data_IF_204725475481
#
_entry.id   IF_204725475481
#
_cell.length_a   1.000
_cell.length_b   1.000
_cell.length_c   1.000
_cell.angle_alpha   90.00
_cell.angle_beta   90.00
_cell.angle_gamma   90.00
#
_symmetry.space_group_name_H-M   'P 1'
#
loop_
_entity.id
_entity.type
_entity.pdbx_description
1 polymer ?
#
# COMPACT_ATOMS: atom_id res chain seq x y z
N UNK A 1 18.61 -6.02 -8.67
CA UNK A 1 17.36 -5.18 -8.69
C UNK A 1 16.59 -4.91 -7.16
N UNK A 2 16.13 -4.33 -6.05
CA UNK A 2 15.35 -4.82 -5.12
C UNK A 2 14.27 -4.88 -5.50
N UNK A 3 13.06 -5.61 -5.33
CA UNK A 3 11.87 -5.74 -5.37
C UNK A 3 11.09 -5.69 -3.99
N UNK A 4 10.28 -4.88 -3.92
CA UNK A 4 9.57 -4.91 -2.65
C UNK A 4 8.08 -4.83 -2.76
N UNK A 5 7.29 -5.51 -2.64
CA UNK A 5 5.98 -5.83 -2.56
C UNK A 5 5.17 -4.81 -1.48
N UNK A 6 4.78 -3.74 -1.75
CA UNK A 6 4.00 -2.61 -1.18
C UNK A 6 2.75 -2.96 -0.61
N UNK A 7 2.37 -4.07 -0.85
CA UNK A 7 1.03 -4.45 -0.23
C UNK A 7 0.90 -5.83 -0.30
N UNK A 8 0.64 -6.42 1.04
CA UNK A 8 0.56 -8.29 0.81
C UNK A 8 -0.58 -8.02 2.05
N UNK A 9 -1.10 -9.45 2.00
CA UNK A 9 -1.99 -9.91 3.32
C UNK A 9 -1.74 -10.89 4.06
N UNK A 10 -1.73 -11.16 5.55
CA UNK A 10 -1.23 -12.59 5.95
C UNK A 10 -2.04 -12.72 6.90
N UNK A 11 -3.05 -13.87 6.89
CA UNK A 11 -4.43 -14.39 8.28
C UNK A 11 -4.05 -16.28 8.22
N UNK A 12 -5.03 -16.50 9.44
CA UNK A 12 -4.60 -17.51 10.09
C UNK A 12 -6.20 -17.52 10.36
N UNK A 13 -6.95 -18.85 10.22
CA UNK A 13 -8.34 -19.60 10.87
C UNK A 13 -9.81 -18.75 10.23
N UNK A 14 -9.00 -17.84 9.39
CA UNK A 14 -10.25 -17.36 8.85
C UNK A 14 -10.45 -17.23 7.35
N UNK A 15 -11.84 -16.80 6.60
CA UNK A 15 -11.83 -16.70 4.94
C UNK A 15 -11.67 -14.95 5.25
N UNK A 16 -11.18 -14.89 3.80
CA UNK A 16 -11.25 -12.97 3.41
C UNK A 16 -12.71 -12.52 3.61
N UNK A 17 -13.84 -11.71 3.93
CA UNK A 17 -14.42 -11.46 3.38
C UNK A 17 -15.13 -10.36 2.16
N UNK A 18 -13.84 -10.36 1.67
CA UNK A 18 -13.83 -9.95 0.46
C UNK A 18 -13.87 -10.94 -0.39
N UNK A 19 -15.29 -11.52 -1.23
CA UNK A 19 -14.75 -12.86 -2.37
C UNK A 19 -13.69 -12.56 -3.70
N UNK A 20 -13.24 -11.28 -3.88
CA UNK A 20 -11.94 -10.94 -4.68
C UNK A 20 -10.39 -11.79 -4.15
N UNK A 21 -10.27 -12.20 -2.78
CA UNK A 21 -9.36 -12.65 -2.08
C UNK A 21 -9.53 -14.08 -2.21
N UNK A 22 -8.25 -14.56 -2.37
CA UNK A 22 -8.01 -16.23 -2.39
C UNK A 22 -9.06 -16.56 -1.03
N UNK A 23 -9.85 -17.91 -1.16
CA UNK A 23 -10.88 -17.87 -0.28
C UNK A 23 -10.08 -19.38 0.63
N UNK A 24 -9.34 -19.28 0.64
CA UNK A 24 -8.21 -20.23 1.95
C UNK A 24 -8.64 -19.80 3.37
N UNK A 25 -8.41 -20.19 4.32
CA UNK A 25 -8.31 -20.20 5.64
C UNK A 25 -7.09 -20.13 6.31
N UNK A 26 -6.26 -20.16 5.69
CA UNK A 26 -5.09 -19.64 5.76
C UNK A 26 -4.27 -19.62 4.78
N UNK A 27 -3.64 -18.21 5.09
CA UNK A 27 -2.21 -17.34 4.15
C UNK A 27 -1.55 -17.09 5.27
N UNK A 28 -0.47 -17.84 5.11
CA UNK A 28 0.85 -17.90 6.41
C UNK A 28 2.04 -16.78 5.43
N UNK A 29 2.80 -16.49 6.45
CA UNK A 29 3.88 -15.68 6.02
C UNK A 29 5.45 -16.56 5.53
N UNK A 30 5.01 -18.55 5.56
CA UNK A 30 5.75 -19.13 5.22
C UNK A 30 4.95 -19.13 3.76
N UNK A 31 3.56 -19.47 3.23
CA UNK A 31 3.26 -19.04 2.14
C UNK A 31 3.81 -18.16 1.13
N UNK A 32 3.86 -16.91 1.95
CA UNK A 32 4.79 -15.65 1.32
C UNK A 32 5.52 -15.59 1.03
N UNK A 33 6.34 -16.69 1.76
CA UNK A 33 7.81 -16.27 1.09
C UNK A 33 8.34 -17.35 0.50
N UNK A 34 7.79 -18.31 0.39
CA UNK A 34 7.29 -19.31 -0.48
C UNK A 34 7.10 -18.76 -2.45
N UNK A 35 6.10 -17.62 -2.33
CA UNK A 35 5.67 -17.46 -3.07
C UNK A 35 6.30 -16.48 -3.54
N UNK A 36 7.02 -15.65 -2.51
CA UNK A 36 8.12 -14.16 -2.69
C UNK A 36 9.22 -14.72 -3.90
N UNK A 37 9.66 -15.54 -3.41
CA UNK A 37 10.89 -16.45 -3.82
C UNK A 37 10.76 -17.07 -5.31
N UNK A 38 9.53 -17.45 -5.36
CA UNK A 38 9.14 -18.00 -6.83
C UNK A 38 8.79 -16.94 -7.73
N UNK A 39 8.16 -15.79 -7.53
CA UNK A 39 8.41 -14.29 -8.59
C UNK A 39 9.67 -13.45 -8.29
N UNK A 40 10.23 -13.86 -7.61
CA UNK A 40 11.73 -12.86 -7.11
C UNK A 40 11.39 -11.22 -7.07
N UNK A 41 10.40 -11.72 -5.46
CA UNK A 41 10.52 -10.65 -4.65
C UNK A 41 11.25 -10.99 -3.44
N UNK A 42 12.13 -9.73 -3.34
CA UNK A 42 13.05 -9.80 -1.83
C UNK A 42 11.90 -9.72 -0.55
N UNK A 43 11.27 -8.26 -0.64
CA UNK A 43 10.66 -7.75 0.82
C UNK A 43 9.27 -7.33 0.19
N UNK A 44 8.40 -7.46 1.47
CA UNK A 44 7.24 -7.18 1.20
C UNK A 44 6.56 -6.25 2.51
N UNK A 45 5.77 -5.72 2.32
CA UNK A 45 4.82 -4.77 3.42
C UNK A 45 3.56 -5.63 3.58
N UNK A 46 3.39 -6.21 4.77
CA UNK A 46 1.98 -6.69 5.38
C UNK A 46 1.06 -5.58 5.52
N UNK A 47 -0.13 -6.12 5.25
CA UNK A 47 -1.05 -5.00 5.86
C UNK A 47 -2.08 -5.66 6.34
N UNK A 48 -2.25 -6.01 8.05
CA UNK A 48 -3.09 -6.63 8.62
C UNK A 48 -4.51 -6.68 7.98
N UNK A 49 -5.08 -7.79 7.34
CA UNK A 49 -6.53 -7.18 7.51
C UNK A 49 -7.46 -7.69 8.13
N UNK A 50 -8.79 -6.63 8.04
CA UNK A 50 -9.94 -6.93 9.06
C UNK A 50 -10.82 -7.59 9.51
N UNK A 51 -10.83 -9.15 8.29
CA UNK A 51 -11.15 -10.26 8.73
C UNK A 51 -10.88 -10.86 9.37
N UNK A 52 -9.41 -10.77 9.91
CA UNK A 52 -8.56 -11.72 11.02
C UNK A 52 -8.21 -10.70 12.11
N UNK A 53 -8.98 -11.07 13.37
CA UNK A 53 -8.94 -10.36 14.28
C UNK A 53 -7.16 -9.98 15.25
N UNK A 54 -6.72 -11.01 14.81
CA UNK A 54 -5.23 -11.47 15.25
C UNK A 54 -4.40 -11.33 14.33
N UNK A 55 -4.83 -10.30 13.02
CA UNK A 55 -3.74 -10.14 12.14
C UNK A 55 -2.67 -9.07 12.50
N UNK A 56 -2.90 -8.43 13.07
CA UNK A 56 -2.15 -7.38 13.41
C UNK A 56 -0.89 -8.19 14.48
N UNK A 57 -1.14 -9.23 15.29
CA UNK A 57 0.11 -9.76 16.16
C UNK A 57 0.41 -10.55 14.84
N UNK A 58 0.04 -11.31 14.08
CA UNK A 58 0.80 -12.37 13.27
C UNK A 58 1.67 -11.57 12.27
N UNK A 59 1.16 -10.40 12.04
CA UNK A 59 2.30 -9.35 11.53
C UNK A 59 3.54 -8.88 12.01
N UNK A 60 3.50 -9.03 12.95
CA UNK A 60 4.52 -8.58 14.26
C UNK A 60 5.33 -9.64 14.36
N UNK A 61 4.85 -11.42 14.53
CA UNK A 61 5.14 -12.14 14.62
C UNK A 61 6.03 -12.49 13.41
N UNK A 62 5.56 -12.20 11.96
CA UNK A 62 6.18 -12.40 10.86
C UNK A 62 7.21 -11.80 10.91
N UNK A 63 7.09 -10.58 10.88
CA UNK A 63 8.35 -9.65 10.97
C UNK A 63 9.46 -9.49 11.69
N UNK A 64 9.20 -10.15 12.83
CA UNK A 64 10.33 -10.58 14.17
C UNK A 64 11.19 -11.79 13.40
N UNK A 65 10.49 -12.44 12.56
CA UNK A 65 10.86 -13.78 12.46
C UNK A 65 12.00 -13.58 10.87
N UNK A 66 11.45 -12.57 10.40
CA UNK A 66 11.94 -12.30 8.97
C UNK A 66 12.29 -10.39 8.97
N UNK A 67 13.05 -10.23 9.34
CA UNK A 67 13.10 -8.41 9.59
C UNK A 67 13.23 -8.19 8.55
N UNK A 68 14.21 -8.49 7.42
CA UNK A 68 15.05 -8.11 6.25
C UNK A 68 13.98 -8.50 4.93
N UNK A 69 12.63 -9.26 5.10
CA UNK A 69 11.56 -9.42 4.28
C UNK A 69 10.58 -8.93 4.33
N UNK A 70 10.40 -8.98 5.53
CA UNK A 70 8.84 -8.62 6.00
C UNK A 70 8.57 -7.44 6.94
N UNK A 71 8.18 -6.45 6.99
CA UNK A 71 7.69 -5.23 6.90
C UNK A 71 5.85 -5.21 7.32
N UNK A 72 5.59 -4.09 8.02
CA UNK A 72 4.30 -4.08 8.38
C UNK A 72 3.50 -2.14 8.36
N UNK A 73 2.73 -2.05 7.52
CA UNK A 73 1.88 -0.77 7.86
C UNK A 73 0.11 -1.47 8.57
N UNK A 74 0.77 -1.01 9.90
CA UNK A 74 -0.60 -1.74 10.85
C UNK A 74 -1.73 -1.23 10.57
N UNK A 75 -2.51 -1.33 11.65
CA UNK A 75 -4.28 -1.17 11.55
C UNK A 75 -4.23 -0.85 13.19
N UNK A 76 -5.36 -0.13 13.18
CA UNK A 76 -6.14 0.00 14.90
C UNK A 76 -7.52 0.53 14.80
N UNK A 77 -8.73 0.58 15.40
CA UNK A 77 -9.49 1.34 15.82
C UNK A 77 -9.52 2.15 15.50
N UNK A 78 -10.32 3.26 14.65
CA UNK A 78 -10.29 4.82 14.77
C UNK A 78 -11.35 5.54 15.56
N UNK A 79 -12.09 4.79 15.81
CA UNK A 79 -13.56 5.07 16.62
C UNK A 79 -13.48 4.73 18.09
N UNK A 80 -12.26 4.49 18.59
CA UNK A 80 -12.03 4.39 20.17
C UNK A 80 -11.08 5.42 20.35
N UNK A 81 -11.35 6.12 21.82
CA UNK A 81 -10.47 7.05 22.44
C UNK A 81 -9.24 6.46 22.76
N UNK A 82 -9.06 5.58 23.29
CA UNK A 82 -7.94 4.76 23.78
C UNK A 82 -7.03 3.96 22.60
N UNK A 83 -7.50 4.60 21.34
CA UNK A 83 -6.45 4.36 20.27
C UNK A 83 -5.58 6.03 19.39
N UNK A 84 -5.54 6.96 20.22
CA UNK A 84 -5.21 7.90 20.56
C UNK A 84 -3.73 7.85 20.85
N UNK A 85 -4.20 7.21 21.70
CA UNK A 85 -2.27 6.59 22.39
C UNK A 85 -1.55 5.77 21.67
N UNK A 86 -1.84 5.00 20.67
CA UNK A 86 -1.18 3.50 20.09
C UNK A 86 -0.37 4.10 18.90
N UNK A 87 -0.55 5.12 18.69
CA UNK A 87 0.37 5.84 17.56
C UNK A 87 1.92 5.75 18.19
N UNK A 88 2.48 6.22 19.11
CA UNK A 88 3.71 6.28 19.79
C UNK A 88 4.18 4.88 20.45
N UNK A 89 3.32 4.09 20.66
CA UNK A 89 3.29 2.61 21.06
C UNK A 89 3.91 1.88 20.09
N UNK A 90 3.17 1.69 18.97
CA UNK A 90 3.27 1.41 17.75
C UNK A 90 4.43 1.09 17.13
N UNK A 91 4.75 2.50 16.84
CA UNK A 91 6.34 3.13 16.15
C UNK A 91 6.91 2.09 16.72
N UNK A 92 7.12 1.64 17.94
CA UNK A 92 8.70 0.44 18.88
C UNK A 92 8.20 -0.76 18.57
N UNK A 93 7.01 -0.93 17.69
CA UNK A 93 6.93 -2.52 17.57
C UNK A 93 7.79 -2.85 16.83
N UNK A 94 8.30 -4.07 16.36
CA UNK A 94 8.89 -4.92 15.32
C UNK A 94 8.73 -4.92 14.30
N UNK A 95 9.21 -4.45 13.31
CA UNK A 95 8.93 -3.98 11.62
C UNK A 95 7.38 -3.30 11.32
N UNK A 96 7.29 -2.57 12.54
CA UNK A 96 6.47 -1.25 12.27
C UNK A 96 7.09 -0.23 11.72
N UNK A 97 6.42 -0.02 10.06
CA UNK A 97 6.59 1.54 9.72
C UNK A 97 5.80 2.53 9.51
N UNK A 98 4.48 2.47 9.90
CA UNK A 98 3.48 3.12 9.49
C UNK A 98 2.36 2.64 9.63
N UNK A 99 1.21 3.22 9.45
CA UNK A 99 -0.64 2.82 9.56
C UNK A 99 -0.93 2.90 8.14
N UNK A 100 -1.88 1.63 7.98
CA UNK A 100 -2.81 1.91 7.06
C UNK A 100 -3.92 1.85 7.38
N UNK A 101 -5.15 2.36 6.86
CA UNK A 101 -6.67 2.26 7.40
C UNK A 101 -7.11 2.51 5.60
N UNK A 102 -8.51 1.38 6.27
CA UNK A 102 -9.23 1.37 4.65
C UNK A 102 -10.65 1.68 5.16
N UNK A 103 -10.60 2.69 4.92
CA UNK A 103 -12.19 3.91 4.76
C UNK A 103 -13.32 3.48 3.97
N UNK A 104 -13.28 2.61 3.96
CA UNK A 104 -14.08 1.94 2.51
C UNK A 104 -15.61 2.04 3.21
N UNK A 105 -16.19 1.84 4.16
CA UNK A 105 -17.32 2.01 4.87
C UNK A 105 -17.71 3.37 4.46
N UNK A 106 -19.48 3.68 4.09
CA UNK A 106 -19.66 5.31 4.03
C UNK A 106 -19.61 6.18 5.35
N UNK A 107 -19.70 5.40 6.59
CA UNK A 107 -19.98 6.38 7.89
C UNK A 107 -18.59 6.15 8.69
N UNK A 108 -17.35 5.55 8.02
CA UNK A 108 -16.24 5.69 8.14
C UNK A 108 -15.38 7.06 7.08
N UNK A 109 -15.87 7.00 6.00
CA UNK A 109 -15.63 8.45 4.79
C UNK A 109 -15.91 9.26 5.86
N UNK A 110 -17.04 9.79 6.43
CA UNK A 110 -17.31 10.72 6.84
C UNK A 110 -16.44 11.20 8.19
N UNK A 111 -15.31 10.61 9.13
CA UNK A 111 -14.95 10.86 9.66
C UNK A 111 -13.57 11.48 9.36
N UNK A 112 -13.48 11.59 7.82
CA UNK A 112 -12.56 12.64 7.13
C UNK A 112 -12.27 13.68 6.99
N UNK A 113 -13.82 14.09 7.16
CA UNK A 113 -14.69 15.34 6.78
C UNK A 113 -15.32 15.81 7.92
N UNK A 114 -15.66 15.36 9.03
CA UNK A 114 -16.19 15.85 10.43
C UNK A 114 -15.07 16.15 11.33
N UNK A 115 -13.75 16.29 10.96
CA UNK A 115 -13.03 16.56 12.00
C UNK A 115 -12.95 15.53 13.11
N UNK A 116 -13.66 13.84 13.06
CA UNK A 116 -13.04 13.21 13.95
C UNK A 116 -11.53 12.12 13.79
N UNK A 117 -11.01 12.20 12.68
CA UNK A 117 -9.89 11.92 12.40
C UNK A 117 -8.81 13.45 12.79
N UNK A 118 -9.10 14.12 12.81
CA UNK A 118 -7.98 15.62 12.87
C UNK A 118 -6.79 15.60 13.99
N UNK A 119 -7.01 14.42 15.00
CA UNK A 119 -5.97 14.02 16.14
C UNK A 119 -4.82 12.88 15.28
N UNK A 120 -5.69 11.93 14.36
CA UNK A 120 -4.75 11.43 13.58
C UNK A 120 -3.69 11.94 12.70
N UNK A 121 -3.65 12.90 12.05
CA UNK A 121 -2.93 13.47 11.53
C UNK A 121 -1.85 14.42 12.04
N UNK A 122 -2.23 15.16 12.80
CA UNK A 122 -1.59 15.92 14.15
C UNK A 122 -0.40 14.75 14.87
N UNK A 123 -1.01 13.36 15.35
CA UNK A 123 -0.33 12.64 15.86
C UNK A 123 0.59 12.23 14.95
N UNK A 124 0.45 11.42 13.72
CA UNK A 124 0.98 11.07 13.38
C UNK A 124 2.36 11.67 12.50
N UNK A 125 1.82 13.29 11.93
CA UNK A 125 2.64 13.83 11.54
C UNK A 125 3.65 14.27 12.72
N UNK A 126 3.47 14.45 13.89
CA UNK A 126 4.39 14.73 14.91
C UNK A 126 5.60 13.36 15.48
N UNK A 127 4.77 12.23 15.34
CA UNK A 127 5.35 11.08 15.23
C UNK A 127 6.29 10.42 13.91
N UNK A 128 6.43 11.44 12.95
CA UNK A 128 6.69 11.27 11.75
C UNK A 128 6.62 9.51 10.94
N UNK A 129 5.26 9.38 11.29
CA UNK A 129 5.02 7.91 10.98
C UNK A 129 3.91 8.49 9.87
N UNK A 130 4.46 7.07 8.59
CA UNK A 130 3.65 7.25 7.22
C UNK A 130 1.82 6.86 7.68
N UNK A 131 1.32 7.42 7.15
CA UNK A 131 -0.38 6.75 6.86
C UNK A 131 -0.27 6.97 5.19
N UNK A 132 -1.10 5.40 5.26
CA UNK A 132 -1.73 5.00 4.42
C UNK A 132 -3.34 4.34 3.91
N UNK A 133 -3.57 5.03 3.10
CA UNK A 133 -5.28 5.31 3.10
C UNK A 133 -5.88 4.77 1.58
N UNK A 134 -6.83 3.92 2.05
CA UNK A 134 -7.85 3.65 0.68
C UNK A 134 -8.70 4.54 0.19
N UNK A 135 -8.09 5.79 -1.05
CA UNK A 135 -8.83 7.08 -1.38
C UNK A 135 -9.72 7.13 -2.67
N UNK A 136 -10.58 6.01 -2.45
CA UNK A 136 -11.78 6.07 -3.57
C UNK A 136 -12.66 6.86 -3.01
N UNK A 137 -13.02 7.71 -3.70
CA UNK A 137 -14.11 8.62 -3.80
C UNK A 137 -13.34 10.24 -2.24
N UNK A 138 -12.21 10.03 -2.14
CA UNK A 138 -11.68 10.75 -1.07
C UNK A 138 -10.18 11.56 -1.39
N UNK A 139 -9.89 11.80 -2.84
CA UNK A 139 -8.39 11.71 -3.19
C UNK A 139 -8.31 13.92 -2.88
N UNK A 140 -9.57 14.55 -2.77
CA UNK A 140 -9.66 15.79 -2.72
C UNK A 140 -9.22 15.79 -1.19
N UNK A 141 -10.03 15.21 -0.35
CA UNK A 141 -10.20 15.23 1.25
C UNK A 141 -8.21 14.99 1.53
N UNK A 142 -7.93 14.27 1.09
CA UNK A 142 -6.79 13.48 1.34
C UNK A 142 -5.19 14.57 0.76
N UNK A 143 -6.00 15.56 -0.11
CA UNK A 143 -4.83 16.72 -0.96
C UNK A 143 -4.81 17.70 0.56
N UNK A 144 -6.43 17.69 0.76
CA UNK A 144 -6.35 18.88 1.70
C UNK A 144 -5.79 18.47 3.47
N UNK A 145 -5.79 17.16 3.64
CA UNK A 145 -4.88 16.75 4.98
C UNK A 145 -3.25 17.07 4.09
N UNK A 146 -3.22 16.61 2.97
CA UNK A 146 -1.53 16.73 2.63
C UNK A 146 -1.34 17.86 3.07
N UNK A 147 -1.73 19.33 2.76
CA UNK A 147 -1.66 20.86 3.00
C UNK A 147 -1.95 21.11 3.98
N UNK A 148 -2.50 20.46 4.78
CA UNK A 148 -2.77 21.25 6.24
C UNK A 148 -1.42 20.27 7.50
N UNK A 149 -0.84 19.12 6.72
CA UNK A 149 0.14 18.42 7.06
C UNK A 149 1.17 18.73 6.78
N UNK A 150 1.83 19.19 6.12
CA UNK A 150 2.90 19.31 5.46
C UNK A 150 4.47 18.01 5.34
N UNK A 151 4.27 18.13 7.42
CA UNK A 151 5.27 17.01 7.44
C UNK A 151 4.66 15.54 7.23
N UNK A 152 3.50 15.61 7.24
CA UNK A 152 2.91 13.92 7.00
C UNK A 152 3.41 13.21 5.87
N UNK A 153 3.97 11.97 5.53
CA UNK A 153 4.07 10.89 4.48
C UNK A 153 2.61 10.57 4.21
N UNK A 154 2.11 10.89 3.25
CA UNK A 154 0.93 10.24 2.99
C UNK A 154 0.86 8.88 2.09
N UNK A 155 -0.15 8.01 1.65
CA UNK A 155 0.35 7.27 0.66
C UNK A 155 -1.18 6.48 0.16
N UNK A 156 -1.82 6.89 -1.36
CA UNK A 156 -2.78 6.83 -1.91
C UNK A 156 -2.07 5.47 -2.03
N UNK A 157 -3.46 3.81 -1.31
CA UNK A 157 -3.42 2.62 -1.71
C UNK A 157 -4.44 2.47 -3.05
N UNK A 158 -3.70 1.66 -3.84
CA UNK A 158 -4.02 0.82 -4.82
C UNK A 158 -4.83 2.09 -6.54
N UNK A 159 -4.04 2.75 -6.88
CA UNK A 159 -4.22 3.95 -7.76
C UNK A 159 -5.21 4.60 -7.63
N UNK A 160 -5.75 4.59 -6.17
CA UNK A 160 -7.28 5.51 -5.69
C UNK A 160 -8.37 4.69 -5.78
N UNK A 161 -8.22 3.39 -6.03
CA UNK A 161 -9.01 2.09 -6.65
C UNK A 161 -9.79 2.68 -7.87
N UNK A 162 -9.26 2.92 -9.44
CA UNK A 162 -10.30 3.17 -10.37
C UNK A 162 -11.31 2.57 -10.45
N UNK A 163 -12.40 3.36 -10.92
CA UNK A 163 -13.65 2.37 -11.90
C UNK A 163 -13.19 2.34 -13.32
N UNK A 164 -13.88 1.47 -13.99
CA UNK A 164 -13.50 0.99 -15.10
C UNK A 164 -13.40 1.90 -16.13
N UNK A 165 -13.97 3.30 -15.76
CA UNK A 165 -13.65 4.04 -17.20
C UNK A 165 -12.71 5.27 -15.93
N UNK A 166 -11.75 4.80 -14.83
CA UNK A 166 -10.73 6.01 -14.58
C UNK A 166 -11.21 7.04 -14.16
N UNK A 167 -12.73 7.82 -14.15
CA UNK A 167 -12.77 8.72 -13.71
C UNK A 167 -12.57 9.34 -12.40
N UNK A 168 -11.65 8.88 -11.48
CA UNK A 168 -10.74 9.62 -10.16
C UNK A 168 -9.26 10.19 -10.87
N UNK A 169 -8.93 9.28 -12.32
CA UNK A 169 -7.56 10.24 -12.66
C UNK A 169 -7.24 11.29 -12.61
N UNK A 170 -7.86 12.46 -12.96
CA UNK A 170 -8.17 13.77 -13.07
C UNK A 170 -7.53 14.23 -10.92
N UNK A 171 -8.14 13.92 -10.34
CA UNK A 171 -7.74 14.32 -9.18
C UNK A 171 -6.62 13.30 -7.88
N UNK A 172 -6.58 11.75 -8.70
CA UNK A 172 -5.49 11.59 -8.53
C UNK A 172 -4.23 12.25 -8.93
N UNK A 173 -4.11 12.50 -10.28
CA UNK A 173 -2.99 13.46 -11.06
C UNK A 173 -2.88 14.61 -9.99
N UNK A 174 -3.93 15.07 -9.23
CA UNK A 174 -4.06 16.55 -8.93
C UNK A 174 -3.01 16.48 -7.22
N UNK A 175 -3.71 15.58 -6.95
CA UNK A 175 -2.64 15.08 -5.61
C UNK A 175 -1.18 14.57 -5.83
N UNK A 176 -1.17 14.50 -6.96
CA UNK A 176 0.53 14.58 -7.23
C UNK A 176 1.58 16.08 -6.81
N UNK A 177 0.57 16.86 -7.14
CA UNK A 177 1.14 18.55 -6.63
C UNK A 177 1.20 18.26 -4.89
N UNK A 178 1.37 17.17 -4.20
CA UNK A 178 1.46 17.34 -2.91
C UNK A 178 2.86 16.81 -2.94
N UNK A 179 4.45 16.98 -2.32
CA UNK A 179 5.61 16.51 -2.27
C UNK A 179 5.15 15.21 -1.12
N UNK A 180 4.71 15.42 0.00
CA UNK A 180 4.31 14.42 0.87
C UNK A 180 2.87 13.35 0.71
N UNK A 181 2.82 13.81 -0.46
CA UNK A 181 1.93 12.43 -1.27
C UNK A 181 2.51 11.30 -2.07
N UNK A 182 2.47 10.12 -1.90
CA UNK A 182 2.97 8.86 -2.57
C UNK A 182 1.82 8.38 -2.75
N UNK A 183 2.09 7.38 -4.45
CA UNK A 183 0.62 6.05 -4.77
C UNK A 183 1.34 4.73 -4.56
N UNK A 184 0.73 3.93 -3.99
CA UNK A 184 0.61 3.13 -4.59
C UNK A 184 0.16 2.43 -5.33
N UNK A 185 1.13 1.87 -6.56
CA UNK A 185 1.29 1.09 -7.78
C UNK A 185 0.45 -0.36 -7.67
N UNK A 186 -0.23 -0.58 -7.19
CA UNK A 186 -0.75 -1.79 -6.54
C UNK A 186 -1.79 -2.26 -7.23
N UNK A 187 -1.97 -3.43 -7.54
CA UNK A 187 -2.72 -4.39 -8.07
C UNK A 187 -3.20 -3.92 -9.47
N UNK A 188 -2.13 -3.81 -10.31
CA UNK A 188 -2.51 -2.99 -11.74
C UNK A 188 -3.28 -4.19 -12.44
N UNK A 189 -2.83 -5.77 -12.54
CA UNK A 189 -3.67 -6.96 -13.10
C UNK A 189 -4.98 -6.63 -12.39
N UNK A 190 -5.86 -6.42 -11.55
CA UNK A 190 -6.86 -6.47 -11.33
C UNK A 190 -8.05 -5.91 -11.76
N UNK A 191 -7.04 -4.73 -12.52
CA UNK A 191 -7.63 -3.69 -12.85
C UNK A 191 -8.26 -3.33 -14.24
N UNK A 192 -7.39 -4.30 -15.04
CA UNK A 192 -7.17 -4.60 -16.52
C UNK A 192 -8.35 -5.40 -16.53
N UNK A 193 -8.73 -5.21 -17.73
CA UNK A 193 -9.97 -6.20 -18.83
C UNK A 193 -8.99 -7.10 -19.98
N UNK A 194 -7.52 -6.57 -20.25
CA UNK A 194 -6.83 -7.69 -21.05
C UNK A 194 -6.23 -8.89 -20.17
N UNK A 195 -5.73 -9.34 -21.02
CA UNK A 195 -4.84 -10.52 -20.42
C UNK A 195 -3.41 -10.47 -20.14
N UNK A 196 -2.35 -10.67 -19.48
CA UNK A 196 -1.28 -10.48 -19.86
C UNK A 196 -0.66 -10.01 -21.03
N UNK A 197 0.17 -8.88 -21.80
CA UNK A 197 0.44 -8.10 -20.11
C UNK A 197 0.09 -6.85 -20.01
N UNK A 198 -1.35 -6.98 -20.08
CA UNK A 198 -2.42 -5.42 -19.72
C UNK A 198 -2.28 -4.22 -20.51
N UNK A 199 -2.27 -4.54 -21.35
CA UNK A 199 -1.85 -3.10 -22.22
C UNK A 199 -2.73 -1.77 -21.86
N UNK A 200 -3.73 -2.19 -21.97
CA UNK A 200 -5.02 -1.37 -21.29
C UNK A 200 -4.33 -0.36 -20.06
N UNK A 201 -3.69 -1.23 -19.31
CA UNK A 201 -3.41 -0.47 -18.23
C UNK A 201 -1.99 0.56 -18.49
N UNK A 202 -1.36 0.35 -19.50
CA UNK A 202 -0.22 0.86 -19.66
C UNK A 202 -0.03 2.48 -19.52
N UNK A 203 -1.06 2.75 -20.61
CA UNK A 203 -0.95 4.21 -20.66
C UNK A 203 -1.68 5.01 -19.39
N UNK A 204 -2.28 4.72 -18.35
CA UNK A 204 -3.24 5.03 -16.75
C UNK A 204 -1.65 5.04 -15.71
N UNK A 205 -0.19 4.05 -16.25
CA UNK A 205 0.87 3.66 -15.31
C UNK A 205 1.61 4.95 -16.00
N UNK A 206 1.76 5.25 -17.06
CA UNK A 206 2.32 6.90 -17.86
C UNK A 206 1.92 8.02 -17.30
N UNK A 207 1.02 8.07 -17.06
CA UNK A 207 0.19 9.27 -16.57
C UNK A 207 0.70 9.59 -15.25
N UNK A 208 0.30 8.29 -14.66
CA UNK A 208 0.95 8.74 -12.91
C UNK A 208 1.79 8.83 -12.83
N UNK A 209 2.53 7.84 -13.57
CA UNK A 209 4.78 8.22 -13.51
C UNK A 209 4.98 9.35 -13.38
N UNK A 210 4.34 10.15 -15.21
CA UNK A 210 4.62 11.76 -15.00
C UNK A 210 4.03 12.90 -13.87
N UNK A 211 3.09 12.20 -13.47
CA UNK A 211 2.72 13.39 -12.07
C UNK A 211 3.21 13.27 -11.04
N UNK A 212 3.71 11.90 -10.43
CA UNK A 212 4.08 11.75 -8.81
C UNK A 212 5.63 11.34 -9.00
N UNK A 213 6.31 11.34 -10.63
CA UNK A 213 7.36 10.37 -10.16
C UNK A 213 7.64 9.31 -10.07
N UNK A 214 9.32 8.46 -10.39
CA UNK A 214 9.59 7.27 -9.80
C UNK A 214 9.98 7.38 -8.24
N UNK A 215 10.27 8.30 -7.49
CA UNK A 215 10.07 8.22 -6.30
C UNK A 215 8.98 8.32 -4.74
N UNK A 216 7.92 8.74 -6.16
CA UNK A 216 6.86 8.43 -4.89
C UNK A 216 5.28 7.79 -5.80
N UNK A 217 6.09 6.60 -6.58
CA UNK A 217 5.68 5.46 -7.30
C UNK A 217 6.06 4.15 -6.24
N UNK A 218 4.86 3.60 -5.58
CA UNK A 218 5.66 2.11 -5.10
C UNK A 218 4.63 1.09 -5.92
N UNK A 219 5.89 -0.03 -6.69
CA UNK A 219 4.97 -1.03 -6.90
C UNK A 219 4.33 -2.07 -5.45
N UNK A 220 3.34 -2.69 -6.34
CA UNK A 220 3.05 -3.87 -5.54
C UNK A 220 1.90 -4.93 -5.93
N UNK A 221 1.39 -5.86 -5.30
CA UNK A 221 0.45 -6.47 -6.09
C UNK A 221 -0.76 -7.07 -5.42
N UNK A 222 -1.00 -6.91 -4.12
CA UNK A 222 -2.01 -7.52 -3.13
C UNK A 222 -2.44 -9.04 -3.54
N UNK A 223 -1.43 -9.84 -3.75
CA UNK A 223 -0.96 -10.96 -4.75
C UNK A 223 -2.26 -11.89 -4.42
N UNK A 224 -3.27 -11.84 -2.96
CA UNK A 224 -4.01 -12.78 -2.82
C UNK A 224 -5.17 -12.20 -3.72
N UNK A 225 -5.34 -10.92 -4.59
CA UNK A 225 -6.52 -10.79 -5.16
C UNK A 225 -5.93 -10.78 -6.70
N UNK A 226 -5.12 -11.11 -7.00
CA UNK A 226 -4.30 -11.14 -8.55
C UNK A 226 -4.59 -12.41 -9.65
N UNK A 227 -5.53 -11.62 -10.42
CA UNK A 227 -5.71 -12.97 -11.55
C UNK A 227 -4.47 -13.87 -11.96
N UNK A 228 -3.15 -13.22 -11.49
CA UNK A 228 -1.91 -13.82 -12.52
C UNK A 228 -0.76 -14.13 -11.27
N UNK A 229 -0.15 -14.72 -11.48
CA UNK A 229 1.34 -15.23 -10.53
C UNK A 229 1.87 -14.03 -10.21
N UNK A 230 2.96 -13.56 -9.19
CA UNK A 230 3.35 -12.96 -8.41
C UNK A 230 4.17 -12.18 -9.88
N UNK A 231 4.88 -13.13 -10.51
CA UNK A 231 6.27 -13.53 -12.03
C UNK A 231 5.42 -12.67 -12.61
N UNK A 232 4.10 -12.85 -12.82
CA UNK A 232 3.79 -11.79 -14.39
C UNK A 232 3.46 -10.21 -13.57
N UNK A 233 3.15 -9.81 -12.08
CA UNK A 233 2.98 -8.70 -11.90
C UNK A 233 4.66 -8.10 -11.53
N UNK A 234 5.72 -8.70 -11.38
CA UNK A 234 6.93 -8.44 -11.67
C UNK A 234 7.29 -8.11 -13.22
N UNK A 235 7.25 -9.33 -14.02
CA UNK A 235 8.00 -8.89 -15.46
C UNK A 235 6.53 -7.36 -15.88
N UNK A 236 5.22 -7.34 -15.39
CA UNK A 236 4.89 -6.44 -15.99
C UNK A 236 5.53 -4.83 -16.11
N UNK A 237 6.06 -4.43 -14.98
CA UNK A 237 6.56 -3.51 -14.88
C UNK A 237 8.25 -3.35 -15.29
N UNK A 238 8.64 -4.55 -15.32
CA UNK A 238 10.15 -5.05 -15.35
C UNK A 238 10.17 -4.73 -17.05
N UNK A 239 9.27 -5.83 -17.46
CA UNK A 239 9.88 -5.87 -19.49
C UNK A 239 8.87 -5.26 -20.05
N UNK A 240 7.57 -4.90 -19.50
CA UNK A 240 6.61 -4.91 -20.50
C UNK A 240 5.94 -3.34 -20.43
N UNK A 241 7.24 -2.34 -19.83
CA UNK A 241 6.95 -0.97 -19.52
C UNK A 241 8.66 -0.40 -20.32
N UNK A 242 8.90 -0.40 -21.42
CA UNK A 242 10.17 -0.05 -22.15
C UNK A 242 10.54 1.91 -22.00
N UNK A 243 9.32 2.04 -21.24
CA UNK A 243 9.18 3.52 -21.41
C UNK A 243 10.13 3.95 -20.04
N UNK A 244 9.88 3.19 -18.93
CA UNK A 244 10.72 3.33 -17.66
C UNK A 244 12.25 3.05 -18.14
N UNK A 245 13.47 3.81 -17.57
CA UNK A 245 14.76 3.38 -17.45
C UNK A 245 14.91 2.79 -16.17
N UNK A 246 15.96 2.23 -16.28
CA UNK A 246 16.44 1.06 -15.51
C UNK A 246 16.77 1.90 -13.70
N UNK A 247 17.03 3.00 -13.95
CA UNK A 247 16.84 3.75 -12.90
C UNK A 247 15.52 3.87 -12.23
N UNK A 248 14.55 4.00 -12.91
CA UNK A 248 12.94 4.12 -12.64
C UNK A 248 12.65 3.19 -12.22
N UNK A 249 12.58 1.66 -12.78
CA UNK A 249 12.18 0.73 -12.42
C UNK A 249 12.94 0.37 -11.31
N UNK A 250 14.33 0.38 -10.46
CA UNK A 250 14.83 0.26 -9.36
C UNK A 250 14.12 0.98 -7.95
N UNK A 251 13.79 2.47 -8.51
CA UNK A 251 13.00 2.78 -7.67
C UNK A 251 11.51 2.51 -7.32
N UNK A 252 10.57 2.30 -8.30
CA UNK A 252 9.46 1.79 -8.25
C UNK A 252 9.21 0.98 -7.58
N UNK A 253 10.08 -0.09 -8.24
CA UNK A 253 9.87 -1.59 -7.92
C UNK A 253 10.65 -2.18 -6.45
N UNK A 254 11.38 -0.98 -5.31
CA UNK A 254 11.42 -1.39 -4.26
C UNK A 254 11.86 -0.56 -3.61
N UNK A 255 13.26 0.73 -4.13
CA UNK A 255 14.02 1.60 -3.13
C UNK A 255 12.68 3.01 -2.27
N UNK A 256 12.18 3.33 -3.48
CA UNK A 256 11.32 4.99 -3.71
C UNK A 256 10.82 3.84 -1.80
N UNK A 257 9.62 2.91 -1.99
CA UNK A 257 8.77 2.55 -0.79
C UNK A 257 9.66 2.33 0.59
N UNK A 258 10.88 1.56 0.85
CA UNK A 258 11.88 1.80 1.25
C UNK A 258 12.76 3.58 1.78
N UNK A 259 12.71 4.34 0.98
CA UNK A 259 13.05 5.25 0.85
C UNK A 259 12.14 6.36 1.60
N UNK A 260 11.07 6.05 1.54
CA UNK A 260 9.77 6.98 2.19
C UNK A 260 9.29 6.24 3.68
N UNK A 261 9.53 5.09 4.01
CA UNK A 261 8.95 4.04 5.18
C UNK A 261 10.41 4.51 5.67
N UNK A 262 11.54 4.90 5.28
CA UNK A 262 12.85 4.27 6.10
C UNK A 262 12.78 2.77 6.43
N UNK A 263 12.47 2.11 5.82
CA UNK A 263 12.96 0.86 5.94
C UNK A 263 14.75 0.60 5.31
N UNK A 264 15.54 -0.03 6.72
CA UNK A 264 16.36 0.18 5.71
C UNK A 264 17.12 -1.91 5.13
N UNK A 265 16.18 -1.83 4.07
CA UNK A 265 17.00 -2.85 3.42
C UNK A 265 18.56 -3.22 2.92
N UNK A 266 18.87 -4.55 3.15
CA UNK A 266 20.50 -4.43 2.48
C UNK A 266 20.00 -4.35 0.83
N UNK A 267 21.04 -3.77 -0.20
CA UNK A 267 20.78 -3.72 -1.58
C UNK A 267 21.40 -4.82 -2.38
#
# INVERSE_FOLDING_TARGET
>A
MLIVDAQIHIWRNNKPTNPNHRQVTDYTSDDVLREMDAGGVNAALIHPPGWDPNSNALAVEAAKRHPNRLAILGNFPLDKPESRTLIDGMKGRPGMLGFRFALIQPHQQTWLTDGRLDWLWAAAERAGTPVALIGSGLLDVIGSIAQRHPGLKLIIDHFGRPDATWSNLPQLVAAAKFPNVALKATGAPSYSSEAYPYRDFHGHIRQLYDAFGPARMFWGTDITRMPCSWRQCVTMFTEELPWLSARDKELIMGRAVCDWLGWNLPG
#
